data_IF_923447557653
#
_entry.id   IF_923447557653
#
_cell.length_a   1.000
_cell.length_b   1.000
_cell.length_c   1.000
_cell.angle_alpha   90.00
_cell.angle_beta   90.00
_cell.angle_gamma   90.00
#
_symmetry.space_group_name_H-M   'P 1'
#
loop_
_entity.id
_entity.type
_entity.pdbx_description
1 polymer ?
#
# COMPACT_ATOMS: atom_id res chain seq x y z
N UNK A 1 10.55 -32.23 13.04
CA UNK A 1 11.63 -32.00 11.95
C UNK A 1 11.47 -31.97 10.52
N UNK A 2 11.20 -33.32 9.97
CA UNK A 2 11.14 -33.19 8.62
C UNK A 2 10.23 -32.03 8.07
N UNK A 3 8.97 -31.97 8.37
CA UNK A 3 7.91 -31.05 8.10
C UNK A 3 8.41 -29.76 8.21
N UNK A 4 8.83 -29.20 9.41
CA UNK A 4 9.56 -27.90 9.60
C UNK A 4 10.67 -27.48 8.55
N UNK A 5 11.74 -28.51 8.37
CA UNK A 5 12.62 -28.13 7.41
C UNK A 5 11.95 -28.57 5.84
N UNK A 6 10.64 -28.76 5.29
CA UNK A 6 10.27 -29.07 4.56
C UNK A 6 9.55 -27.56 3.73
N UNK A 7 8.71 -26.94 4.92
CA UNK A 7 8.37 -26.17 5.03
C UNK A 7 9.51 -24.50 4.32
N UNK A 8 10.62 -24.72 5.49
CA UNK A 8 11.51 -23.77 5.27
C UNK A 8 12.13 -23.40 4.19
N UNK A 9 12.19 -25.38 3.40
CA UNK A 9 12.49 -25.39 2.24
C UNK A 9 11.94 -24.66 0.74
N UNK A 10 10.60 -24.82 0.69
CA UNK A 10 9.34 -24.21 0.04
C UNK A 10 9.44 -22.68 0.41
N UNK A 11 9.59 -22.09 1.43
CA UNK A 11 9.68 -20.80 1.60
C UNK A 11 10.94 -19.92 0.99
N UNK A 12 11.89 -20.86 1.13
CA UNK A 12 13.28 -20.18 0.40
C UNK A 12 12.92 -20.16 -0.75
N UNK A 13 12.54 -21.20 -1.42
CA UNK A 13 12.12 -21.89 -2.97
C UNK A 13 11.12 -21.00 -3.59
N UNK A 14 10.27 -20.70 -3.45
CA UNK A 14 9.18 -19.77 -3.02
C UNK A 14 10.18 -18.20 -3.56
N UNK A 15 10.73 -17.74 -2.67
CA UNK A 15 11.20 -16.29 -2.04
C UNK A 15 12.70 -16.19 -3.44
N UNK A 16 13.14 -17.03 -3.57
CA UNK A 16 14.37 -17.17 -4.80
C UNK A 16 13.81 -17.52 -6.34
N UNK A 17 12.59 -17.90 -6.36
CA UNK A 17 11.87 -18.22 -7.87
C UNK A 17 11.34 -16.61 -7.91
N UNK A 18 10.26 -16.13 -7.26
CA UNK A 18 10.10 -14.79 -7.56
C UNK A 18 10.78 -13.81 -7.29
N UNK A 19 11.73 -13.86 -6.33
CA UNK A 19 12.70 -12.05 -6.64
C UNK A 19 13.67 -13.03 -7.73
N UNK A 20 14.26 -13.87 -8.03
CA UNK A 20 14.82 -14.05 -9.39
C UNK A 20 13.77 -13.63 -10.96
N UNK A 21 12.90 -14.04 -10.89
CA UNK A 21 11.64 -13.81 -11.90
C UNK A 21 11.55 -12.34 -11.72
N UNK A 22 11.21 -11.83 -11.07
CA UNK A 22 10.94 -10.27 -11.06
C UNK A 22 11.93 -9.11 -10.94
N UNK A 23 12.66 -9.98 -10.29
CA UNK A 23 14.09 -8.68 -10.73
C UNK A 23 14.89 -8.99 -12.09
N UNK A 24 14.45 -9.82 -12.68
CA UNK A 24 14.72 -10.59 -14.02
C UNK A 24 14.42 -9.79 -15.27
N UNK A 25 13.06 -9.21 -14.68
CA UNK A 25 11.95 -8.61 -15.57
C UNK A 25 12.44 -6.98 -15.33
N UNK A 26 12.79 -6.42 -14.01
CA UNK A 26 13.18 -5.47 -13.50
C UNK A 26 14.19 -5.17 -14.04
N UNK A 27 15.11 -5.42 -14.01
CA UNK A 27 16.90 -5.26 -14.90
C UNK A 27 16.57 -4.65 -16.27
N UNK A 28 15.75 -6.09 -17.00
CA UNK A 28 15.61 -6.09 -18.63
C UNK A 28 14.62 -4.46 -18.86
N UNK A 29 13.50 -4.02 -17.78
CA UNK A 29 13.01 -2.60 -17.56
C UNK A 29 13.93 -1.77 -17.88
N UNK A 30 14.74 -1.50 -17.18
CA UNK A 30 15.43 -0.31 -17.22
C UNK A 30 16.50 -0.49 -17.89
N UNK A 31 16.48 -1.37 -18.86
CA UNK A 31 17.98 -0.92 -20.01
C UNK A 31 16.90 -0.40 -21.52
N UNK A 32 15.47 -0.79 -21.02
CA UNK A 32 14.75 -0.22 -22.46
C UNK A 32 13.73 1.08 -22.08
N UNK A 33 13.88 1.93 -20.48
CA UNK A 33 13.34 3.03 -20.25
C UNK A 33 13.70 3.59 -19.16
N UNK A 34 13.03 4.51 -18.94
CA UNK A 34 13.99 5.28 -17.81
C UNK A 34 13.10 6.06 -16.91
N UNK A 35 13.24 5.57 -15.28
CA UNK A 35 12.93 5.94 -14.61
C UNK A 35 12.19 7.14 -14.34
N UNK A 36 11.15 7.68 -13.55
CA UNK A 36 10.51 9.25 -13.38
C UNK A 36 11.30 9.72 -12.30
N UNK A 37 11.44 10.86 -12.08
CA UNK A 37 12.88 11.64 -11.87
C UNK A 37 12.78 11.74 -10.41
N UNK A 38 11.46 11.00 -9.73
CA UNK A 38 11.62 11.17 -8.10
C UNK A 38 11.90 9.62 -7.65
N UNK A 39 12.65 8.84 -8.52
CA UNK A 39 12.88 7.68 -8.29
C UNK A 39 13.97 7.22 -9.17
N UNK A 40 14.86 8.58 -9.05
CA UNK A 40 16.43 8.41 -9.64
C UNK A 40 17.49 8.41 -8.84
N UNK A 41 17.00 7.95 -7.58
CA UNK A 41 17.83 8.06 -6.43
C UNK A 41 19.07 6.71 -6.65
N UNK A 42 18.45 5.68 -7.17
CA UNK A 42 19.50 4.72 -7.87
C UNK A 42 20.65 5.02 -8.98
N UNK A 43 20.47 6.13 -9.23
CA UNK A 43 21.34 6.31 -10.99
C UNK A 43 23.14 5.90 -10.55
N UNK A 44 23.64 6.55 -9.42
CA UNK A 44 25.09 6.54 -9.40
C UNK A 44 25.15 5.03 -8.51
N UNK A 45 24.14 4.49 -8.07
CA UNK A 45 24.86 3.62 -7.66
C UNK A 45 23.98 2.21 -7.71
N UNK A 46 24.09 1.62 -9.34
CA UNK A 46 22.71 0.78 -9.27
C UNK A 46 22.82 -0.81 -8.93
N UNK A 47 23.96 -1.13 -8.76
CA UNK A 47 24.08 -2.44 -8.37
C UNK A 47 24.03 -2.28 -6.83
N UNK A 48 24.31 -1.61 -5.85
CA UNK A 48 24.21 -1.67 -4.47
C UNK A 48 22.55 -1.89 -4.10
N UNK A 49 22.05 -0.64 -5.04
CA UNK A 49 20.53 -0.14 -4.97
C UNK A 49 19.90 -2.22 -5.71
N UNK A 50 20.14 -2.78 -6.50
CA UNK A 50 20.04 -3.72 -6.88
C UNK A 50 20.06 -4.78 -5.86
N UNK A 51 20.98 -4.90 -5.43
CA UNK A 51 21.60 -5.76 -4.34
C UNK A 51 20.55 -5.77 -2.56
N UNK A 52 20.44 -4.70 -2.63
CA UNK A 52 19.35 -3.96 -1.72
C UNK A 52 17.92 -4.75 -1.91
N UNK A 53 17.35 -4.46 -3.23
CA UNK A 53 16.57 -5.00 -3.55
C UNK A 53 16.43 -6.45 -3.81
N UNK A 54 16.83 -7.00 -4.12
CA UNK A 54 16.97 -8.47 -4.12
C UNK A 54 17.07 -8.59 -2.86
N UNK A 55 17.61 -8.80 -2.05
CA UNK A 55 18.03 -8.88 -0.54
C UNK A 55 16.71 -8.48 0.51
N UNK A 56 16.27 -7.33 -0.01
CA UNK A 56 15.16 -7.06 0.85
C UNK A 56 13.86 -7.90 0.22
N UNK A 57 13.78 -7.97 -1.00
CA UNK A 57 12.54 -9.15 -1.88
C UNK A 57 12.40 -10.40 -1.20
N UNK A 58 13.61 -11.40 -0.61
CA UNK A 58 13.80 -12.47 -0.07
C UNK A 58 13.28 -12.46 0.74
N UNK A 59 13.86 -11.41 1.45
CA UNK A 59 13.31 -11.57 3.11
C UNK A 59 11.88 -11.07 3.32
N UNK A 60 11.34 -10.50 2.08
CA UNK A 60 10.05 -9.69 2.13
C UNK A 60 9.01 -11.43 2.14
N UNK A 61 9.15 -11.92 0.79
CA UNK A 61 8.88 -12.96 0.57
C UNK A 61 8.53 -14.23 1.65
N UNK A 62 9.84 -14.48 2.26
CA UNK A 62 9.94 -15.33 3.51
C UNK A 62 8.62 -14.82 4.33
N UNK A 63 9.11 -13.18 4.46
CA UNK A 63 8.29 -12.74 5.78
C UNK A 63 6.44 -12.71 5.47
N UNK A 64 6.07 -12.61 3.90
CA UNK A 64 5.07 -12.61 3.70
C UNK A 64 4.24 -14.14 3.85
N UNK A 65 4.95 -15.14 3.39
CA UNK A 65 4.11 -16.83 3.82
C UNK A 65 4.68 -16.86 5.12
N UNK A 66 5.07 -16.84 5.81
CA UNK A 66 5.29 -17.02 7.16
C UNK A 66 4.43 -16.81 8.33
N UNK A 67 4.03 -15.01 8.31
CA UNK A 67 3.47 -13.98 8.21
C UNK A 67 1.73 -14.06 8.15
N UNK A 68 1.57 -14.96 6.85
CA UNK A 68 0.14 -14.90 6.07
C UNK A 68 -0.71 -15.56 7.16
N UNK A 69 -0.37 -16.53 7.79
CA UNK A 69 -1.43 -17.49 9.33
C UNK A 69 -2.01 -16.20 9.93
N UNK A 70 -1.42 -15.03 10.16
CA UNK A 70 -1.70 -14.01 11.30
C UNK A 70 -2.70 -12.81 10.55
N UNK A 71 -3.45 -13.50 9.43
CA UNK A 71 -4.13 -12.11 8.97
C UNK A 71 -5.60 -12.23 9.54
N UNK A 72 -6.28 -13.12 9.85
CA UNK A 72 -7.11 -13.31 11.29
C UNK A 72 -6.74 -12.68 12.46
N UNK A 73 -5.45 -12.41 12.96
CA UNK A 73 -5.56 -12.10 14.52
C UNK A 73 -5.10 -10.40 14.01
N UNK A 74 -4.52 -10.08 12.80
CA UNK A 74 -3.90 -8.85 12.68
C UNK A 74 -5.12 -7.89 12.12
N UNK A 75 -6.21 -8.48 11.26
CA UNK A 75 -7.19 -8.37 10.59
C UNK A 75 -8.56 -8.18 12.07
N UNK A 76 -8.04 -8.31 13.05
CA UNK A 76 -9.01 -7.78 14.72
C UNK A 76 -9.17 -6.42 14.53
N UNK A 77 -9.57 -6.07 14.27
CA UNK A 77 -10.65 -4.89 15.21
C UNK A 77 -10.68 -4.48 15.89
N UNK A 78 -10.57 -3.05 16.90
CA UNK A 78 -11.38 -3.22 18.29
C UNK A 78 -12.62 -2.44 17.79
N UNK A 79 -13.30 -2.02 18.83
CA UNK A 79 -14.57 -1.14 18.59
C UNK A 79 -14.13 0.03 17.69
N UNK A 80 -15.09 0.45 17.15
CA UNK A 80 -15.12 1.91 16.43
C UNK A 80 -14.32 2.84 17.13
N UNK A 81 -13.76 3.84 16.29
CA UNK A 81 -13.50 4.96 16.85
C UNK A 81 -14.15 5.79 17.73
N UNK A 82 -13.91 6.33 18.85
CA UNK A 82 -15.25 7.28 19.66
C UNK A 82 -15.35 8.43 18.13
N UNK A 83 -16.74 9.25 18.51
CA UNK A 83 -16.76 10.82 17.83
C UNK A 83 -15.88 11.31 17.48
N UNK A 84 -15.58 11.75 16.45
CA UNK A 84 -14.54 12.82 15.86
C UNK A 84 -13.25 12.41 16.09
N UNK A 85 -12.62 10.92 16.59
CA UNK A 85 -11.38 9.91 16.44
C UNK A 85 -11.41 9.40 14.89
N UNK A 86 -10.10 9.41 13.87
CA UNK A 86 -9.56 9.46 12.97
C UNK A 86 -9.76 7.41 13.13
N UNK A 87 -10.35 7.17 12.23
CA UNK A 87 -9.79 5.36 11.35
C UNK A 87 -9.35 5.06 10.30
N UNK A 88 -7.90 4.40 10.84
CA UNK A 88 -7.31 4.07 9.79
C UNK A 88 -7.98 2.98 9.11
N UNK A 89 -8.07 3.26 7.49
CA UNK A 89 -8.11 1.76 6.92
C UNK A 89 -7.68 1.31 6.15
N UNK A 90 -6.92 0.42 6.73
CA UNK A 90 -5.82 -0.41 5.92
C UNK A 90 -6.50 -1.12 4.71
N UNK A 91 -6.02 -1.60 3.76
CA UNK A 91 -5.49 -2.32 2.31
C UNK A 91 -4.63 -2.54 1.74
N UNK A 92 -4.69 -4.38 1.91
CA UNK A 92 -3.37 -5.05 1.63
C UNK A 92 -3.38 -5.23 -0.21
N UNK A 93 -2.08 -5.79 -0.48
CA UNK A 93 -1.99 -6.01 -1.77
C UNK A 93 -2.46 -7.40 -2.36
N UNK A 94 -2.36 -7.55 -3.89
CA UNK A 94 -2.28 -9.02 -4.50
C UNK A 94 -1.86 -9.97 -3.77
N UNK A 95 -2.60 -11.24 -3.54
CA UNK A 95 -2.14 -12.01 -2.88
C UNK A 95 -1.57 -11.83 -1.38
N UNK A 96 -2.09 -10.92 -0.94
CA UNK A 96 -1.68 -10.82 0.44
C UNK A 96 -3.25 -10.77 1.16
N UNK A 97 -3.05 -10.59 2.41
CA UNK A 97 -4.24 -10.19 4.15
C UNK A 97 -3.93 -9.19 4.87
N UNK A 98 -4.74 -9.29 5.79
CA UNK A 98 -4.39 -8.36 6.68
C UNK A 98 -2.82 -8.37 7.45
N UNK A 99 -2.17 -9.40 7.38
CA UNK A 99 -0.80 -9.67 8.13
C UNK A 99 0.21 -8.74 7.24
N UNK A 100 -0.48 -8.19 6.08
CA UNK A 100 0.83 -7.52 5.51
C UNK A 100 0.90 -6.45 5.98
N UNK A 101 0.14 -5.29 6.75
CA UNK A 101 0.08 -4.75 8.08
C UNK A 101 0.35 -4.64 9.29
N UNK A 102 1.21 -6.18 9.81
CA UNK A 102 1.80 -6.33 11.07
C UNK A 102 2.72 -5.54 11.02
N UNK A 103 3.82 -5.10 10.93
CA UNK A 103 4.72 -3.33 11.30
C UNK A 103 4.06 -2.24 11.13
N UNK A 104 3.44 -1.97 10.66
CA UNK A 104 2.40 -0.80 9.88
C UNK A 104 1.52 -0.39 11.23
N UNK A 105 0.98 -1.36 12.07
CA UNK A 105 -0.10 -1.19 12.68
C UNK A 105 0.08 -0.29 14.27
N UNK A 106 1.47 -1.00 14.92
CA UNK A 106 2.14 -0.61 15.90
C UNK A 106 2.97 0.90 15.60
N UNK A 107 3.35 0.62 14.44
CA UNK A 107 3.74 2.34 13.80
C UNK A 107 2.75 3.77 13.96
N UNK A 108 1.61 3.43 13.26
CA UNK A 108 0.06 3.90 12.99
C UNK A 108 0.03 4.34 14.55
N UNK A 109 0.26 2.79 15.59
CA UNK A 109 -0.30 3.12 17.09
C UNK A 109 0.40 4.17 17.88
N UNK A 110 1.84 4.02 17.64
CA UNK A 110 2.88 5.42 18.06
C UNK A 110 2.50 6.71 16.95
N UNK A 111 2.44 6.60 16.33
CA UNK A 111 1.98 8.09 15.70
C UNK A 111 0.29 8.34 15.86
N UNK A 112 -0.26 8.36 17.13
CA UNK A 112 -1.52 8.51 18.20
C UNK A 112 -2.77 7.84 17.15
N UNK A 113 -2.02 7.36 16.41
CA UNK A 113 -3.48 6.34 15.53
C UNK A 113 -4.15 4.96 16.04
N UNK A 114 -4.87 4.92 17.16
CA UNK A 114 -4.96 3.48 17.73
C UNK A 114 -5.60 2.55 17.16
N UNK A 115 -6.75 3.59 16.08
CA UNK A 115 -7.72 2.77 15.35
C UNK A 115 -7.40 2.39 14.47
N UNK A 116 -7.23 0.90 13.99
CA UNK A 116 -6.71 0.45 12.76
C UNK A 116 -8.10 -0.77 12.19
N UNK A 117 -8.43 -0.44 11.01
CA UNK A 117 -9.50 -1.69 10.37
C UNK A 117 -8.54 -1.88 9.23
N UNK A 118 -8.11 -3.48 9.20
CA UNK A 118 -7.36 -4.16 7.94
C UNK A 118 -8.51 -4.41 7.74
N UNK A 119 -9.00 -4.08 6.37
CA UNK A 119 -9.92 -4.97 5.36
C UNK A 119 -9.29 -6.10 4.45
N UNK A 120 -9.53 -7.19 4.18
CA UNK A 120 -9.54 -8.23 3.74
C UNK A 120 -10.22 -9.07 2.53
N UNK A 121 -9.97 -8.82 1.62
CA UNK A 121 -10.44 -9.46 0.55
C UNK A 121 -9.56 -10.87 -0.56
N UNK A 122 -10.31 -11.57 -1.06
CA UNK A 122 -9.87 -12.46 -2.02
C UNK A 122 -9.59 -11.81 -3.05
N UNK A 123 -7.98 -12.56 -3.77
CA UNK A 123 -7.46 -12.47 -4.72
C UNK A 123 -8.11 -13.09 -5.97
N UNK A 124 -8.56 -14.19 -5.69
CA UNK A 124 -8.66 -15.16 -6.75
C UNK A 124 -10.20 -14.89 -7.46
N UNK A 125 -11.20 -13.95 -6.74
CA UNK A 125 -12.61 -14.52 -7.17
C UNK A 125 -13.05 -13.36 -8.10
N UNK A 126 -12.85 -12.03 -7.71
CA UNK A 126 -13.75 -11.02 -8.83
C UNK A 126 -12.94 -10.43 -9.31
N UNK A 127 -13.65 -9.57 -10.04
CA UNK A 127 -13.35 -8.12 -10.39
C UNK A 127 -13.13 -6.74 -9.61
N UNK A 128 -12.32 -6.15 -10.05
CA UNK A 128 -11.87 -4.92 -8.90
C UNK A 128 -12.90 -4.25 -8.54
N UNK A 129 -14.18 -3.82 -9.71
CA UNK A 129 -14.91 -3.34 -9.21
C UNK A 129 -16.25 -4.08 -8.00
N UNK A 130 -16.38 -5.16 -8.21
CA UNK A 130 -16.63 -6.03 -7.56
C UNK A 130 -16.45 -6.05 -6.03
N UNK A 131 -15.22 -6.14 -6.11
CA UNK A 131 -14.43 -5.98 -4.94
C UNK A 131 -14.43 -4.71 -3.91
N UNK A 132 -14.29 -3.84 -5.05
CA UNK A 132 -14.24 -2.43 -4.31
C UNK A 132 -16.03 -2.07 -3.93
N UNK A 133 -16.87 -2.69 -4.41
CA UNK A 133 -18.28 -2.36 -3.80
C UNK A 133 -18.36 -3.27 -2.54
N UNK A 134 -17.71 -4.20 -2.57
CA UNK A 134 -17.95 -5.36 -1.06
C UNK A 134 -16.84 -4.15 0.21
N UNK A 135 -15.93 -3.99 -0.40
CA UNK A 135 -15.21 -3.40 0.41
C UNK A 135 -16.06 -1.93 1.17
N UNK A 136 -16.46 -1.23 -0.10
CA UNK A 136 -17.96 -0.22 0.05
C UNK A 136 -18.58 -0.43 1.45
N UNK A 137 -19.47 -2.01 1.27
CA UNK A 137 -20.74 -2.18 2.07
C UNK A 137 -20.06 -2.44 3.72
N UNK A 138 -18.62 -3.23 3.76
CA UNK A 138 -18.16 -3.06 4.68
C UNK A 138 -17.74 -1.76 5.62
N UNK A 139 -16.97 -1.11 4.56
CA UNK A 139 -16.79 0.61 5.44
C UNK A 139 -17.84 0.78 6.07
N UNK A 140 -19.09 0.52 5.37
CA UNK A 140 -20.60 1.58 6.13
C UNK A 140 -21.04 0.59 6.84
N UNK A 141 -20.92 -0.52 6.82
CA UNK A 141 -21.86 -1.13 8.14
C UNK A 141 -20.63 -1.25 8.94
N UNK A 142 -18.98 -1.23 8.85
CA UNK A 142 -17.97 -1.69 10.28
C UNK A 142 -17.70 0.01 10.81
N UNK A 143 -18.22 0.73 10.40
CA UNK A 143 -17.90 2.31 11.01
C UNK A 143 -19.07 3.45 10.66
N UNK A 144 -19.12 4.56 11.63
CA UNK A 144 -19.70 5.88 11.90
C UNK A 144 -19.84 6.57 10.56
N UNK A 145 -21.03 6.88 10.35
CA UNK A 145 -21.37 7.44 8.98
C UNK A 145 -20.47 8.84 8.70
N UNK A 146 -20.18 9.63 9.82
CA UNK A 146 -19.41 10.83 9.79
C UNK A 146 -18.04 10.59 10.96
N UNK A 147 -17.69 9.69 10.99
CA UNK A 147 -16.21 9.34 11.30
C UNK A 147 -15.11 10.01 10.43
N UNK A 148 -14.26 10.68 11.09
CA UNK A 148 -12.52 11.11 9.93
C UNK A 148 -12.04 9.40 9.89
N UNK A 149 -11.58 9.56 8.36
CA UNK A 149 -11.05 8.41 7.83
C UNK A 149 -9.48 8.55 7.22
N UNK A 150 -8.95 7.77 7.17
CA UNK A 150 -7.29 8.19 6.78
C UNK A 150 -6.89 6.47 6.09
N UNK A 151 -6.26 6.83 4.60
CA UNK A 151 -6.24 5.55 4.06
C UNK A 151 -4.89 5.30 3.92
N UNK A 152 -4.45 3.78 3.83
CA UNK A 152 -3.31 3.63 3.51
C UNK A 152 -3.26 2.25 2.67
N UNK A 153 -2.67 2.43 1.24
CA UNK A 153 -3.09 1.10 0.93
C UNK A 153 -1.84 0.42 0.04
N UNK A 154 -1.38 -0.52 0.32
CA UNK A 154 -0.16 -1.22 -0.73
C UNK A 154 -0.46 -1.86 -1.80
N UNK A 155 0.19 -1.47 -2.59
CA UNK A 155 0.06 -2.14 -3.98
C UNK A 155 -1.70 -2.10 -4.70
N UNK A 156 -1.77 -2.88 -5.11
CA UNK A 156 -3.78 -3.24 -5.64
C UNK A 156 -4.48 -2.18 -4.53
N UNK A 157 -4.18 -2.22 -3.01
CA UNK A 157 -4.90 -2.09 -2.03
C UNK A 157 -5.20 -0.57 -1.96
N UNK A 158 -3.69 -0.12 -2.54
CA UNK A 158 -3.31 2.01 -2.81
C UNK A 158 -4.44 2.09 -3.96
N UNK A 159 -4.83 1.50 -5.02
CA UNK A 159 -5.86 1.75 -5.83
C UNK A 159 -7.65 1.67 -5.31
N UNK A 160 -7.68 0.51 -4.38
CA UNK A 160 -8.70 0.49 -4.13
C UNK A 160 -8.88 1.56 -2.61
N UNK A 161 -8.15 2.21 -2.29
CA UNK A 161 -7.77 3.31 -1.10
C UNK A 161 -8.77 4.27 -2.35
N UNK A 162 -7.99 5.23 -3.70
CA UNK A 162 -8.37 5.84 -4.21
C UNK A 162 -10.02 5.49 -4.85
N UNK A 163 -10.34 4.13 -5.12
CA UNK A 163 -11.67 3.93 -5.45
C UNK A 163 -12.84 4.36 -4.37
N UNK A 164 -12.54 3.55 -3.06
CA UNK A 164 -13.25 4.31 -1.99
C UNK A 164 -13.21 5.43 -1.50
N UNK A 165 -12.08 6.65 -1.69
CA UNK A 165 -12.14 7.52 -1.25
C UNK A 165 -13.02 8.73 -2.19
N UNK A 166 -13.50 8.34 -3.39
CA UNK A 166 -13.79 8.81 -4.07
C UNK A 166 -15.58 9.24 -4.17
N UNK A 167 -16.01 7.90 -3.22
CA UNK A 167 -17.48 8.05 -2.98
C UNK A 167 -17.75 9.39 -2.11
N UNK A 168 -19.20 9.92 -2.43
CA UNK A 168 -19.85 10.93 -1.90
C UNK A 168 -19.80 10.70 -0.57
N UNK A 169 -19.80 10.15 0.18
CA UNK A 169 -19.98 9.97 1.34
C UNK A 169 -18.49 9.71 1.74
N UNK A 170 -17.65 9.26 1.61
CA UNK A 170 -16.42 8.81 2.44
C UNK A 170 -15.52 9.88 2.00
N UNK A 171 -15.37 10.57 0.35
CA UNK A 171 -14.35 11.42 0.25
C UNK A 171 -14.21 12.88 1.60
N UNK A 172 -15.46 13.63 1.86
CA UNK A 172 -15.53 14.51 2.35
C UNK A 172 -14.83 14.28 4.14
N UNK A 173 -14.79 13.14 4.55
CA UNK A 173 -14.00 12.75 5.32
C UNK A 173 -13.23 11.86 5.38
N UNK A 174 -12.53 11.56 4.54
CA UNK A 174 -11.33 11.27 4.20
C UNK A 174 -9.81 12.18 4.55
N UNK A 175 -9.41 12.08 5.68
CA UNK A 175 -8.07 13.29 6.12
C UNK A 175 -7.30 13.19 5.30
N UNK A 176 -6.73 12.15 4.78
CA UNK A 176 -5.32 11.50 4.12
C UNK A 176 -5.68 10.19 3.59
N UNK A 177 -4.62 9.72 2.70
CA UNK A 177 -4.45 8.45 1.69
C UNK A 177 -3.15 9.00 1.10
N UNK A 178 -2.57 7.51 2.08
CA UNK A 178 -0.75 6.97 1.43
C UNK A 178 -0.77 5.53 0.64
N UNK A 179 -0.73 5.97 -0.16
CA UNK A 179 -0.43 4.27 -1.32
C UNK A 179 0.93 4.00 -0.99
N UNK A 180 1.10 3.14 -1.09
CA UNK A 180 2.57 2.63 -0.88
C UNK A 180 2.97 1.34 -2.48
N UNK A 181 3.70 1.69 -3.10
CA UNK A 181 4.03 1.10 -4.63
C UNK A 181 2.65 0.78 -5.28
N UNK A 182 1.92 2.05 -5.55
CA UNK A 182 0.84 1.11 -6.26
C UNK A 182 0.92 1.44 -7.49
N UNK A 183 0.20 0.52 -8.53
CA UNK A 183 0.37 0.26 -9.61
C UNK A 183 -0.39 1.11 -10.97
N UNK A 184 -0.39 2.51 -10.85
CA UNK A 184 -1.16 3.38 -10.77
C UNK A 184 -1.94 3.62 -12.36
N UNK A 185 -0.80 3.28 -13.23
CA UNK A 185 -1.05 2.45 -14.10
C UNK A 185 -0.56 0.72 -14.86
N UNK A 186 -0.66 0.53 -13.77
CA UNK A 186 -0.64 -1.12 -14.53
C UNK A 186 0.81 -1.61 -14.12
N UNK A 187 1.30 -3.23 -14.63
CA UNK A 187 2.73 -2.95 -14.57
C UNK A 187 2.05 -4.74 -15.57
N UNK A 188 3.40 -4.59 -16.31
CA UNK A 188 3.60 -5.46 -17.41
C UNK A 188 3.62 -7.10 -16.39
N UNK A 189 4.31 -7.09 -16.03
CA UNK A 189 4.47 -8.11 -14.95
C UNK A 189 3.06 -8.85 -14.74
N UNK A 190 1.88 -8.11 -14.40
CA UNK A 190 0.48 -8.66 -14.27
C UNK A 190 -0.37 -9.58 -15.03
N UNK A 191 0.74 -9.33 -16.33
CA UNK A 191 -0.05 -10.38 -17.33
C UNK A 191 0.38 -12.01 -17.07
N UNK A 192 1.60 -12.39 -15.61
CA UNK A 192 1.96 -13.17 -15.43
C UNK A 192 0.96 -13.51 -14.08
N UNK A 193 -0.71 -12.80 -13.58
CA UNK A 193 -0.88 -12.78 -12.54
C UNK A 193 -1.96 -13.56 -12.72
N UNK A 194 -2.54 -14.54 -11.79
CA UNK A 194 -3.48 -15.15 -11.53
C UNK A 194 -4.76 -14.78 -11.12
N UNK A 195 -5.80 -14.78 -11.17
CA UNK A 195 -6.80 -14.38 -10.71
C UNK A 195 -7.55 -13.01 -11.37
N UNK A 196 -9.00 -12.76 -11.58
CA UNK A 196 -9.73 -11.32 -12.53
C UNK A 196 -9.02 -10.01 -12.31
N UNK A 197 -8.22 -10.17 -10.94
CA UNK A 197 -7.90 -8.60 -9.78
C UNK A 197 -6.46 -8.91 -10.90
N UNK A 198 -5.60 -9.33 -10.18
CA UNK A 198 -4.41 -9.69 -11.06
C UNK A 198 -4.14 -9.36 -12.55
N UNK A 199 -4.65 -10.14 -13.55
CA UNK A 199 -5.61 -9.86 -14.63
C UNK A 199 -5.76 -8.09 -15.35
N UNK A 200 -6.47 -7.75 -14.18
CA UNK A 200 -7.08 -6.55 -14.74
C UNK A 200 -5.99 -5.01 -14.33
N UNK A 201 -4.45 -5.73 -13.63
CA UNK A 201 -3.91 -4.64 -13.58
C UNK A 201 -2.72 -4.49 -14.68
N UNK A 202 -2.78 -5.19 -16.28
CA UNK A 202 -2.15 -4.60 -17.23
C UNK A 202 -2.48 -3.29 -17.54
N UNK A 203 -0.80 -2.90 -18.18
CA UNK A 203 -1.40 -1.62 -18.28
C UNK A 203 -1.63 -1.16 -19.77
N UNK A 204 -2.85 -0.31 -19.55
CA UNK A 204 -4.11 0.28 -20.34
C UNK A 204 -5.22 -0.81 -19.90
N UNK A 205 -5.67 -0.99 -19.21
CA UNK A 205 -6.46 -1.59 -18.76
C UNK A 205 -7.58 -0.55 -18.79
N UNK A 206 -8.73 -0.89 -18.81
CA UNK A 206 -10.17 0.15 -18.27
C UNK A 206 -10.40 0.63 -17.03
N UNK A 207 -9.74 -0.11 -15.98
CA UNK A 207 -9.37 0.08 -15.13
C UNK A 207 -8.55 1.54 -14.74
N UNK A 208 -7.53 1.83 -15.13
CA UNK A 208 -6.67 2.39 -15.07
C UNK A 208 -7.41 4.25 -15.37
N UNK A 209 -7.95 3.97 -16.64
CA UNK A 209 -8.86 5.60 -16.76
C UNK A 209 -9.84 5.78 -16.45
N UNK A 210 -10.86 4.43 -15.66
CA UNK A 210 -12.13 4.76 -14.67
C UNK A 210 -11.26 5.45 -13.28
N UNK A 211 -9.79 5.04 -12.76
CA UNK A 211 -9.23 5.76 -11.22
C UNK A 211 -9.09 6.71 -11.84
N UNK A 212 -8.57 7.34 -13.10
CA UNK A 212 -8.46 8.62 -13.56
C UNK A 212 -8.78 9.60 -13.34
N UNK A 213 -10.60 9.36 -13.85
CA UNK A 213 -11.45 10.04 -13.86
C UNK A 213 -12.04 10.75 -12.32
N UNK A 214 -11.54 9.56 -11.11
CA UNK A 214 -12.42 9.92 -9.90
C UNK A 214 -11.73 11.11 -9.24
N UNK A 215 -12.95 11.97 -8.32
CA UNK A 215 -12.26 13.01 -8.36
C UNK A 215 -11.31 12.62 -7.21
N UNK A 216 -10.64 13.53 -6.31
CA UNK A 216 -10.07 12.75 -5.04
C UNK A 216 -10.55 13.59 -4.31
N UNK A 217 -10.04 12.98 -2.97
CA UNK A 217 -11.37 13.65 -1.50
C UNK A 217 -10.50 14.95 -1.08
N UNK A 218 -11.59 15.80 -0.97
CA UNK A 218 -11.31 17.05 -0.68
C UNK A 218 -10.64 17.99 0.34
N UNK A 219 -10.01 18.33 0.45
CA UNK A 219 -8.65 19.19 1.81
C UNK A 219 -8.16 17.80 1.63
N UNK A 220 -7.91 16.47 1.86
CA UNK A 220 -7.50 15.46 2.02
C UNK A 220 -5.63 15.69 2.08
N UNK A 221 -5.24 15.15 2.76
CA UNK A 221 -3.37 15.36 2.16
C UNK A 221 -2.90 13.94 1.73
N UNK A 222 -2.71 13.83 0.67
CA UNK A 222 -2.35 12.99 -0.71
C UNK A 222 -0.62 12.69 -0.59
N UNK A 223 -0.35 11.43 -0.40
CA UNK A 223 1.07 10.85 -0.70
C UNK A 223 1.25 9.27 -1.08
N UNK A 224 2.38 9.31 -2.31
CA UNK A 224 2.57 8.35 -3.04
C UNK A 224 4.09 7.75 -2.68
N UNK A 225 4.50 6.93 -1.79
CA UNK A 225 5.43 6.11 -1.79
C UNK A 225 5.73 5.59 -2.81
N UNK A 226 6.80 5.26 -3.30
CA UNK A 226 7.03 3.93 -4.28
C UNK A 226 9.00 3.98 -4.15
N UNK A 227 9.03 2.64 -4.22
CA UNK A 227 10.57 2.44 -4.48
C UNK A 227 10.73 2.15 -5.54
N UNK A 228 12.67 3.11 -6.10
CA UNK A 228 13.31 2.89 -6.95
C UNK A 228 14.03 1.42 -7.62
N UNK A 229 13.14 0.40 -6.51
CA UNK A 229 14.07 -0.84 -7.20
C UNK A 229 12.60 -1.49 -6.79
N UNK A 230 11.12 -1.25 -7.18
CA UNK A 230 10.17 -2.12 -6.97
C UNK A 230 10.66 -3.02 -8.28
N UNK A 231 10.04 -4.45 -7.75
CA UNK A 231 10.16 -5.20 -8.94
C UNK A 231 9.00 -6.54 -9.15
N UNK A 232 7.83 -5.16 -9.03
CA UNK A 232 6.33 -5.87 -8.87
C UNK A 232 5.93 -4.81 -9.88
N UNK A 233 5.69 -3.57 -9.54
CA UNK A 233 5.19 -2.27 -10.52
C UNK A 233 6.33 -2.05 -11.77
N UNK A 234 6.12 -3.31 -12.73
CA UNK A 234 7.42 -2.85 -13.68
C UNK A 234 6.93 -2.41 -15.01
N UNK A 235 7.36 -1.61 -15.97
CA UNK A 235 7.99 -0.78 -16.00
C UNK A 235 7.93 0.42 -14.33
N UNK A 236 8.80 0.94 -13.94
CA UNK A 236 8.73 2.15 -12.76
C UNK A 236 7.60 3.60 -13.44
N UNK A 237 7.46 3.70 -14.43
CA UNK A 237 6.49 4.59 -14.77
C UNK A 237 5.12 4.07 -14.10
N UNK A 238 5.16 3.11 -13.85
CA UNK A 238 3.56 2.01 -13.64
C UNK A 238 3.13 2.47 -11.86
N UNK A 239 4.17 3.28 -11.18
CA UNK A 239 4.11 3.67 -9.73
C UNK A 239 3.94 5.37 -10.11
N UNK A 240 4.61 6.06 -10.68
CA UNK A 240 4.04 7.22 -10.98
C UNK A 240 2.04 7.46 -11.07
N UNK A 241 1.72 8.30 -10.56
CA UNK A 241 0.39 9.16 -10.32
C UNK A 241 0.31 10.42 -11.56
N UNK A 242 1.44 11.27 -11.29
CA UNK A 242 1.63 12.39 -12.00
C UNK A 242 0.36 13.53 -11.92
N UNK A 243 -0.52 13.25 -10.64
CA UNK A 243 -1.79 13.87 -10.50
C UNK A 243 -1.66 15.23 -9.84
N UNK A 244 -2.08 16.63 -9.70
CA UNK A 244 -1.95 17.40 -9.15
C UNK A 244 -2.87 17.14 -7.41
N UNK A 245 -1.82 17.84 -6.59
CA UNK A 245 -2.52 17.46 -5.09
C UNK A 245 -1.92 16.28 -4.71
N UNK A 246 -1.05 15.33 -5.47
CA UNK A 246 -0.64 14.58 -4.99
C UNK A 246 1.04 14.59 -4.88
N UNK A 247 1.63 14.47 -3.30
CA UNK A 247 3.23 14.09 -2.72
C UNK A 247 3.59 12.66 -3.45
N UNK A 248 4.69 13.22 -4.52
CA UNK A 248 5.13 11.81 -4.86
C UNK A 248 6.97 11.34 -4.00
N UNK A 249 7.15 10.08 -3.50
CA UNK A 249 8.04 10.66 -2.57
C UNK A 249 8.59 8.94 -2.65
N UNK A 250 10.29 9.32 -3.20
CA UNK A 250 10.72 7.55 -3.25
C UNK A 250 11.44 7.59 -1.61
N UNK A 251 10.90 5.96 -1.39
CA UNK A 251 11.28 5.44 -0.51
C UNK A 251 12.71 4.85 -0.67
N UNK A 252 13.82 4.42 0.52
CA UNK A 252 14.84 3.53 0.11
C UNK A 252 14.70 2.53 -0.18
N UNK A 253 15.81 2.61 -1.31
CA UNK A 253 15.99 1.19 -1.74
C UNK A 253 15.68 0.06 -1.71
N UNK A 254 14.00 -0.82 -1.55
CA UNK A 254 14.02 -2.13 -1.28
C UNK A 254 12.85 -2.49 -2.23
N UNK A 255 12.55 -4.08 -1.84
CA UNK A 255 11.29 -4.37 -2.93
C UNK A 255 9.86 -4.31 -2.49
N UNK A 256 9.23 -4.14 -3.54
CA UNK A 256 8.03 -4.16 -3.57
C UNK A 256 6.94 -4.33 -1.80
N UNK A 257 7.39 -5.85 -1.85
CA UNK A 257 6.43 -6.21 -0.33
C UNK A 257 7.50 -5.38 0.62
N UNK A 258 8.97 -5.13 0.27
CA UNK A 258 9.78 -4.89 2.04
C UNK A 258 9.10 -3.42 2.06
N UNK A 259 8.13 -2.54 1.41
CA UNK A 259 7.67 -1.45 1.59
C UNK A 259 6.82 -1.51 3.28
N UNK A 260 6.25 -2.77 3.35
CA UNK A 260 5.34 -3.12 4.00
C UNK A 260 6.18 -3.52 5.66
N UNK A 261 7.63 -3.00 5.74
CA UNK A 261 8.29 -4.17 6.73
C UNK A 261 9.39 -3.11 7.09
N UNK A 262 9.58 -2.33 6.24
CA UNK A 262 10.71 -1.21 6.16
C UNK A 262 10.46 -0.52 7.13
N UNK A 263 11.69 -0.11 8.31
CA UNK A 263 11.36 1.01 9.66
C UNK A 263 10.90 2.44 8.90
N UNK A 264 11.84 2.68 7.75
CA UNK A 264 11.72 4.30 7.34
C UNK A 264 10.29 4.29 6.18
N UNK A 265 9.87 3.69 6.14
CA UNK A 265 8.87 3.43 5.14
C UNK A 265 7.50 3.73 5.81
N UNK A 266 7.51 2.59 7.09
CA UNK A 266 6.53 2.46 7.97
C UNK A 266 5.93 3.80 8.94
N UNK A 267 7.69 4.52 9.07
CA UNK A 267 7.69 5.48 9.71
C UNK A 267 6.88 6.31 9.22
N UNK A 268 7.44 7.06 7.58
CA UNK A 268 6.98 7.77 6.55
C UNK A 268 5.39 7.95 6.81
N UNK A 269 4.91 6.69 6.03
CA UNK A 269 3.52 6.44 5.84
C UNK A 269 2.65 6.81 7.00
N UNK A 270 3.07 6.19 8.32
CA UNK A 270 2.53 6.70 9.80
C UNK A 270 2.33 8.30 10.38
N UNK A 271 4.05 8.40 10.02
CA UNK A 271 3.74 10.05 10.25
C UNK A 271 2.74 10.94 9.87
N UNK A 272 3.05 10.56 8.33
CA UNK A 272 1.75 11.69 7.28
C UNK A 272 0.62 11.36 8.00
N UNK A 273 0.11 10.46 8.51
CA UNK A 273 -1.41 9.81 8.55
C UNK A 273 -1.31 10.60 9.66
N UNK A 274 -0.39 10.45 10.45
CA UNK A 274 -1.05 11.55 12.10
C UNK A 274 -0.86 12.86 12.11
N UNK A 275 0.28 13.93 11.03
CA UNK A 275 0.00 14.66 11.56
C UNK A 275 -1.47 15.27 10.29
N UNK A 276 -1.99 14.48 9.45
CA UNK A 276 -3.47 14.82 8.90
C UNK A 276 -4.61 14.90 10.11
N UNK A 277 -4.71 13.55 10.97
CA UNK A 277 -5.14 13.79 12.19
C UNK A 277 -5.16 14.93 12.93
N UNK A 278 -3.77 15.44 13.45
CA UNK A 278 -3.54 16.03 13.88
C UNK A 278 -4.09 17.82 13.89
N UNK A 279 -3.69 17.83 12.56
CA UNK A 279 -4.46 19.07 11.76
C UNK A 279 -5.82 19.34 11.60
N UNK A 280 -6.43 18.25 11.14
CA UNK A 280 -7.81 18.15 11.23
C UNK A 280 -8.53 18.11 13.19
N UNK A 281 -7.97 18.04 13.75
CA UNK A 281 -8.34 18.07 15.11
C UNK A 281 -7.87 19.75 15.94
N UNK A 282 -7.42 20.58 15.36
CA UNK A 282 -7.10 21.96 15.36
C UNK A 282 -6.24 21.54 16.86
N UNK A 283 -5.51 22.92 17.05
CA UNK A 283 -4.87 23.14 18.20
C UNK A 283 -5.79 22.59 19.93
N UNK A 284 -5.14 21.99 20.17
CA UNK A 284 -6.09 21.18 22.15
C UNK A 284 -6.46 22.10 22.60
N UNK A 285 -7.63 22.43 23.18
CA UNK A 285 -7.92 23.62 24.07
C UNK A 285 -6.67 23.54 25.03
N UNK A 286 -5.55 24.78 25.26
CA UNK A 286 -4.74 25.05 26.23
C UNK A 286 -2.91 25.57 25.17
N UNK A 287 -3.38 25.85 24.61
CA UNK A 287 -2.18 26.86 23.76
C UNK A 287 -2.67 27.90 23.35
N UNK A 288 -3.77 28.20 23.72
CA UNK A 288 -3.93 30.05 23.35
C UNK A 288 -3.92 30.37 24.65
N UNK A 289 -3.14 30.88 25.30
CA UNK A 289 -2.85 32.01 26.48
C UNK A 289 -1.50 32.12 27.05
N UNK A 290 -0.42 32.57 26.47
CA UNK A 290 0.69 32.91 27.35
C UNK A 290 1.74 33.84 26.65
N UNK A 291 1.47 35.52 27.08
CA UNK A 291 2.28 36.40 26.36
C UNK A 291 1.41 36.95 25.48
#
# INVERSE_FOLDING_TARGET
MAVLTAIAFLVVLEALMVAGLTYGFFVRSLGRRRPPEFLRACRDRPAVCLALGVATGLASQATLVLTYPLGRLVGRHGPPAGPGRPTVVCLHGLYHNAAAFLALRPALGRAGLPHVLCLAYSSFGAEFETVAQDLLARLRRDLPPDGPLLFLGHSLGGLFARRLAAEPDIGPRTLALVTLGAPHRGSELAALAVGRLGRGLVPGAPLFAALAALPDPPGAALLSLASPVDNMVIPLEGLALGRPGWREEATPPVSHVAMLYHPAVTGRAAAFLGEAARRAAGPGPGQGKAG
#
